data_IF_145150530723
#
_entry.id   IF_145150530723
#
_cell.length_a   1.000
_cell.length_b   1.000
_cell.length_c   1.000
_cell.angle_alpha   90.00
_cell.angle_beta   90.00
_cell.angle_gamma   90.00
#
_symmetry.space_group_name_H-M   'P 1'
#
loop_
_entity.id
_entity.type
_entity.pdbx_description
1 polymer ?
#
# COMPACT_ATOMS: atom_id res chain seq x y z
N UNK A 1 -41.79 -9.80 51.21
CA UNK A 1 -41.43 -9.53 49.26
C UNK A 1 -40.14 -10.08 49.12
N UNK A 2 -39.75 -10.92 48.11
CA UNK A 2 -38.34 -11.08 47.70
C UNK A 2 -38.37 -10.26 46.58
N UNK A 3 -37.04 -9.99 46.92
CA UNK A 3 -36.22 -9.03 45.52
C UNK A 3 -35.53 -10.12 45.00
N UNK A 4 -36.05 -10.28 43.41
CA UNK A 4 -35.62 -11.20 42.44
C UNK A 4 -33.83 -10.75 42.24
N UNK A 5 -32.64 -11.59 42.23
CA UNK A 5 -31.34 -11.87 41.39
C UNK A 5 -31.82 -11.43 40.11
N UNK A 6 -31.06 -10.63 39.52
CA UNK A 6 -30.46 -10.42 38.00
C UNK A 6 -29.37 -11.02 37.89
N UNK A 7 -29.96 -12.07 37.26
CA UNK A 7 -28.30 -12.86 36.49
C UNK A 7 -27.89 -11.91 35.36
N UNK A 8 -26.54 -11.70 36.33
CA UNK A 8 -25.52 -10.72 35.39
C UNK A 8 -25.38 -11.85 34.41
N UNK A 9 -25.28 -11.52 33.12
CA UNK A 9 -24.92 -12.60 32.28
C UNK A 9 -23.12 -11.96 31.48
N UNK A 10 -22.19 -12.28 32.07
CA UNK A 10 -20.84 -12.16 32.07
C UNK A 10 -20.90 -12.91 30.41
N UNK A 11 -21.49 -11.98 29.30
CA UNK A 11 -20.60 -12.80 27.95
C UNK A 11 -19.46 -12.77 28.09
N UNK A 12 -18.69 -13.77 28.02
CA UNK A 12 -17.17 -14.23 27.83
C UNK A 12 -17.39 -13.92 26.35
N UNK A 13 -16.60 -13.21 25.76
CA UNK A 13 -15.75 -13.31 24.43
C UNK A 13 -14.75 -12.09 24.50
N UNK A 14 -13.49 -12.45 25.21
CA UNK A 14 -12.50 -12.27 25.20
C UNK A 14 -11.54 -13.32 24.16
N UNK A 15 -12.24 -13.22 23.02
CA UNK A 15 -11.20 -13.71 21.96
C UNK A 15 -9.78 -12.70 22.23
N UNK A 16 -8.84 -13.49 22.16
CA UNK A 16 -7.59 -12.68 22.23
C UNK A 16 -7.23 -11.67 21.37
N UNK A 17 -7.18 -10.31 21.72
CA UNK A 17 -7.27 -9.48 20.97
C UNK A 17 -6.01 -8.90 20.16
N UNK A 18 -6.29 -9.84 18.80
CA UNK A 18 -5.08 -9.74 18.26
C UNK A 18 -4.95 -7.96 18.03
N UNK A 19 -3.69 -7.44 18.13
CA UNK A 19 -3.25 -6.05 18.00
C UNK A 19 -2.71 -5.98 16.79
N UNK A 20 -3.39 -5.31 16.01
CA UNK A 20 -3.05 -5.07 14.50
C UNK A 20 -1.98 -3.64 14.42
N UNK A 21 -0.83 -3.56 13.48
CA UNK A 21 -0.08 -2.45 13.02
C UNK A 21 -0.06 -2.23 11.83
N UNK A 22 0.15 -0.88 11.63
CA UNK A 22 0.04 0.26 10.03
C UNK A 22 1.41 -0.73 9.00
N UNK A 23 1.03 -0.97 8.10
CA UNK A 23 2.71 -1.43 7.21
C UNK A 23 2.85 -0.10 6.99
N UNK A 24 4.50 -0.72 7.40
CA UNK A 24 5.84 0.56 7.07
C UNK A 24 5.17 1.01 5.70
N UNK A 25 6.46 2.28 5.16
CA UNK A 25 5.74 2.87 4.09
C UNK A 25 6.85 2.45 3.05
N UNK A 26 6.22 1.62 1.88
CA UNK A 26 7.17 0.71 1.29
C UNK A 26 7.99 1.63 0.97
N UNK A 27 9.41 1.28 0.14
CA UNK A 27 10.34 1.56 -0.33
C UNK A 27 10.76 1.13 -1.72
N UNK A 28 11.22 2.72 -2.18
CA UNK A 28 11.56 2.39 -4.05
C UNK A 28 12.46 1.29 -4.05
N UNK A 29 12.52 0.68 -5.13
CA UNK A 29 13.62 -0.09 -5.73
C UNK A 29 13.73 0.57 -7.12
N UNK A 30 12.74 0.58 -8.07
CA UNK A 30 12.78 0.60 -9.20
C UNK A 30 11.69 1.45 -9.62
N UNK A 31 11.93 2.39 -11.00
CA UNK A 31 13.28 2.75 -11.54
C UNK A 31 13.86 3.81 -10.46
N UNK A 32 15.13 3.98 -10.35
CA UNK A 32 16.23 4.66 -9.45
C UNK A 32 15.36 6.64 -9.42
N UNK A 33 15.43 7.05 -8.39
CA UNK A 33 14.45 7.96 -8.15
C UNK A 33 15.01 9.29 -8.88
N UNK A 34 14.41 10.27 -9.67
CA UNK A 34 14.49 11.35 -10.57
C UNK A 34 15.91 10.51 -11.75
N UNK A 35 15.64 9.44 -12.15
CA UNK A 35 16.81 8.63 -13.07
C UNK A 35 15.74 8.82 -14.55
N UNK A 36 16.52 8.97 -15.39
CA UNK A 36 16.01 9.20 -16.93
C UNK A 36 15.93 7.64 -17.63
N UNK A 37 14.49 7.18 -17.92
CA UNK A 37 14.46 5.78 -18.69
C UNK A 37 14.04 5.80 -20.10
N UNK A 38 15.01 5.00 -21.10
CA UNK A 38 15.40 5.12 -22.13
C UNK A 38 14.01 4.16 -22.88
N UNK A 39 13.47 3.49 -21.96
CA UNK A 39 12.88 2.20 -22.79
C UNK A 39 11.35 2.85 -22.85
N UNK A 40 10.38 2.43 -23.99
CA UNK A 40 8.93 2.51 -23.59
C UNK A 40 8.04 1.60 -22.58
N UNK A 41 8.87 0.88 -22.33
CA UNK A 41 8.42 0.18 -20.88
C UNK A 41 9.38 0.16 -19.47
N UNK A 42 8.90 0.86 -18.52
CA UNK A 42 8.99 1.11 -17.30
C UNK A 42 8.24 -0.38 -16.27
N UNK A 43 9.62 -0.81 -15.62
CA UNK A 43 8.74 -1.49 -14.23
C UNK A 43 9.09 -1.04 -13.21
N UNK A 44 7.89 -0.55 -12.53
CA UNK A 44 7.97 0.12 -11.19
C UNK A 44 7.75 -0.96 -10.25
N UNK A 45 9.11 -1.03 -9.36
CA UNK A 45 9.10 -1.89 -7.98
C UNK A 45 9.03 -1.13 -6.76
N UNK A 46 8.93 -1.77 -5.61
CA UNK A 46 8.81 -1.16 -4.47
C UNK A 46 9.27 -2.64 -3.01
N UNK A 47 9.66 -2.82 -2.29
CA UNK A 47 9.18 -3.11 -1.04
C UNK A 47 8.14 -2.79 0.02
N UNK A 48 7.75 -3.72 0.66
CA UNK A 48 7.03 -3.45 1.43
C UNK A 48 7.12 -4.58 3.05
N UNK A 49 6.67 -3.90 4.27
CA UNK A 49 6.82 -5.13 5.16
C UNK A 49 5.95 -4.60 6.25
N UNK A 50 5.47 -5.24 7.26
CA UNK A 50 4.74 -5.08 8.30
C UNK A 50 5.21 -5.93 9.34
N UNK A 51 4.92 -5.17 10.65
CA UNK A 51 5.46 -5.94 12.38
C UNK A 51 4.83 -7.55 12.09
N UNK A 52 3.38 -7.20 11.83
CA UNK A 52 2.62 -8.04 11.54
C UNK A 52 2.87 -8.91 10.42
N UNK A 53 3.94 -10.34 10.98
CA UNK A 53 4.38 -11.06 9.50
C UNK A 53 3.41 -12.33 9.08
N UNK A 54 1.96 -12.48 10.10
CA UNK A 54 1.02 -13.27 9.18
C UNK A 54 0.07 -12.24 8.33
N UNK A 55 0.51 -11.15 8.35
CA UNK A 55 -0.53 -10.24 7.08
C UNK A 55 -0.23 -10.75 6.20
N UNK A 56 -0.90 -10.40 4.98
CA UNK A 56 -0.47 -10.29 3.35
C UNK A 56 -0.85 -9.35 2.73
N UNK A 57 0.32 -8.20 2.44
CA UNK A 57 0.08 -7.21 1.95
C UNK A 57 -0.33 -7.35 0.76
N UNK A 58 -0.76 -5.89 0.67
CA UNK A 58 -1.77 -5.43 -1.18
C UNK A 58 -1.32 -4.36 -1.16
N UNK A 59 -1.43 -3.89 -2.50
CA UNK A 59 -0.84 -2.43 -3.35
C UNK A 59 -1.90 -1.82 -4.29
N UNK A 60 -2.19 -0.76 -3.82
CA UNK A 60 -2.26 0.39 -5.04
C UNK A 60 -1.51 1.22 -5.48
N UNK A 61 -1.48 0.28 -6.74
CA UNK A 61 -0.36 1.91 -7.33
C UNK A 61 -1.25 2.97 -7.97
N UNK A 62 -0.46 4.07 -8.04
CA UNK A 62 -1.08 5.56 -8.66
C UNK A 62 -0.06 6.01 -9.39
N UNK A 63 -0.19 6.34 -10.45
CA UNK A 63 0.81 6.48 -11.66
C UNK A 63 -0.18 7.62 -12.69
N UNK A 64 0.56 8.86 -12.72
CA UNK A 64 0.53 9.96 -14.01
C UNK A 64 1.29 10.76 -14.02
N UNK A 65 1.17 12.14 -14.92
CA UNK A 65 2.15 13.01 -14.99
C UNK A 65 1.45 14.43 -14.03
N UNK A 66 1.02 13.90 -12.89
CA UNK A 66 -0.22 15.15 -12.70
C UNK A 66 1.08 14.68 -10.85
N UNK A 67 1.58 15.95 -10.43
CA UNK A 67 1.89 15.41 -8.99
C UNK A 67 1.29 15.87 -7.76
N UNK A 68 0.74 15.41 -7.04
CA UNK A 68 0.32 13.83 -6.58
C UNK A 68 -0.53 13.09 -7.42
N UNK A 69 0.04 11.87 -7.90
CA UNK A 69 -0.40 11.42 -9.17
C UNK A 69 -1.96 10.57 -8.37
N UNK A 70 -3.15 10.73 -8.61
CA UNK A 70 -4.39 10.75 -8.28
C UNK A 70 -5.20 9.23 -9.35
N UNK A 71 -4.74 9.27 -10.35
CA UNK A 71 -5.28 7.81 -11.57
C UNK A 71 -4.38 6.91 -10.68
N UNK A 72 -5.48 5.67 -10.16
CA UNK A 72 -5.21 4.33 -10.02
C UNK A 72 -4.62 3.72 -11.44
N UNK A 73 -3.68 3.31 -11.51
CA UNK A 73 -2.71 2.46 -12.34
C UNK A 73 -3.26 0.58 -12.27
N UNK A 74 -3.24 0.73 -10.68
CA UNK A 74 -3.30 -0.91 -10.20
C UNK A 74 -3.99 -0.74 -9.15
N UNK A 75 -4.92 -1.59 -8.59
CA UNK A 75 -5.79 -1.72 -7.57
C UNK A 75 -5.58 -3.35 -6.72
N UNK A 76 -5.44 -3.26 -5.46
CA UNK A 76 -5.29 -4.51 -4.76
C UNK A 76 -4.38 -5.69 -5.39
N UNK A 77 -3.16 -5.40 -6.03
CA UNK A 77 -2.12 -6.53 -6.04
C UNK A 77 -1.16 -6.94 -5.05
N UNK A 78 -1.14 -8.11 -5.13
CA UNK A 78 0.04 -8.91 -4.12
C UNK A 78 1.20 -8.53 -4.68
N UNK A 79 1.64 -8.57 -5.72
CA UNK A 79 2.94 -8.32 -6.52
C UNK A 79 3.63 -6.97 -6.11
N UNK A 80 4.90 -6.80 -5.86
CA UNK A 80 5.36 -5.74 -5.51
C UNK A 80 6.22 -5.22 -6.85
N UNK A 81 5.62 -5.09 -7.66
CA UNK A 81 6.01 -4.46 -9.14
C UNK A 81 4.81 -4.46 -10.15
N UNK A 82 5.09 -3.46 -10.83
CA UNK A 82 4.03 -2.80 -11.82
C UNK A 82 5.01 -2.13 -13.28
N UNK A 83 4.64 -3.08 -14.60
CA UNK A 83 4.56 -2.71 -15.65
C UNK A 83 3.34 -1.21 -16.13
N UNK A 84 4.55 -0.18 -16.65
CA UNK A 84 3.64 0.95 -17.69
C UNK A 84 4.53 1.46 -18.75
N UNK A 85 4.16 1.19 -19.17
CA UNK A 85 4.08 1.87 -21.05
C UNK A 85 4.25 3.30 -20.56
N UNK A 86 5.14 4.16 -21.13
CA UNK A 86 5.39 5.74 -20.71
C UNK A 86 5.88 6.02 -22.70
N UNK A 87 5.56 7.42 -22.31
CA UNK A 87 5.90 8.20 -24.01
C UNK A 87 7.11 8.88 -23.49
N UNK A 88 7.90 9.18 -24.11
CA UNK A 88 9.66 9.74 -24.48
C UNK A 88 9.23 11.19 -24.06
N UNK A 89 10.08 11.61 -23.60
CA UNK A 89 10.01 13.33 -23.10
C UNK A 89 9.12 13.97 -22.15
N UNK A 90 8.63 12.61 -21.34
CA UNK A 90 7.67 12.88 -19.85
C UNK A 90 8.32 12.57 -19.03
N UNK A 91 7.89 13.44 -17.81
CA UNK A 91 8.51 13.00 -16.50
C UNK A 91 7.07 12.38 -16.06
N UNK A 92 6.92 11.38 -15.19
CA UNK A 92 5.92 10.65 -14.22
C UNK A 92 6.38 10.94 -13.11
N UNK A 93 5.05 10.53 -12.44
CA UNK A 93 4.83 10.45 -10.86
C UNK A 93 4.26 8.87 -10.24
N UNK A 94 4.44 8.69 -9.11
CA UNK A 94 4.15 7.53 -8.49
C UNK A 94 3.77 7.01 -7.57
N UNK A 95 2.84 6.80 -6.77
CA UNK A 95 2.94 5.94 -5.34
C UNK A 95 2.38 4.72 -5.13
N UNK A 96 2.66 4.21 -3.98
CA UNK A 96 2.27 2.97 -3.72
C UNK A 96 1.45 3.30 -2.33
N UNK A 97 0.23 2.78 -2.37
CA UNK A 97 -0.54 2.61 -0.60
C UNK A 97 -0.67 1.14 -0.69
N UNK A 98 0.61 0.97 0.70
CA UNK A 98 0.43 -0.67 1.32
C UNK A 98 -1.16 -0.95 1.90
N UNK A 99 -1.75 -2.07 1.84
CA UNK A 99 -2.85 -2.46 2.75
C UNK A 99 -2.52 -3.69 3.47
N UNK A 100 -3.01 -3.61 4.64
CA UNK A 100 -2.35 -5.25 5.58
C UNK A 100 -3.49 -6.33 5.61
N UNK A 101 -4.75 -5.93 5.03
CA UNK A 101 -5.83 -6.83 4.76
C UNK A 101 -7.05 -7.28 6.08
N UNK A 102 -6.51 -6.19 6.93
CA UNK A 102 -6.73 -6.09 8.36
C UNK A 102 -7.78 -4.44 8.94
N UNK A 103 -7.06 -4.04 7.86
CA UNK A 103 -8.10 -2.14 8.13
C UNK A 103 -7.09 -1.15 7.92
N UNK A 104 -5.57 -1.33 7.94
CA UNK A 104 -4.49 -0.73 8.16
C UNK A 104 -4.07 -0.51 6.80
N UNK A 105 -3.63 0.93 6.30
CA UNK A 105 -3.11 1.29 5.15
C UNK A 105 -2.17 2.70 5.33
N UNK A 106 -0.70 2.67 4.93
CA UNK A 106 0.04 3.14 5.07
C UNK A 106 0.22 3.60 3.53
N UNK A 107 0.11 5.33 3.36
CA UNK A 107 0.48 6.32 1.79
C UNK A 107 1.83 6.42 1.56
N UNK A 108 2.39 5.66 0.63
CA UNK A 108 4.22 5.86 0.50
C UNK A 108 4.48 7.42 -0.16
N UNK A 109 5.46 8.03 -0.02
CA UNK A 109 5.95 9.51 -0.68
C UNK A 109 5.53 9.07 -1.91
N UNK A 110 5.61 10.08 -3.03
CA UNK A 110 5.50 9.88 -4.59
C UNK A 110 6.99 10.25 -4.59
N UNK A 111 7.20 9.13 -5.57
CA UNK A 111 8.67 9.32 -6.36
C UNK A 111 7.93 9.82 -7.85
N UNK A 112 9.43 9.59 -8.94
CA UNK A 112 9.39 10.31 -9.68
C UNK A 112 10.45 9.81 -10.90
N UNK A 113 10.46 9.65 -11.91
CA UNK A 113 11.40 9.53 -13.05
C UNK A 113 10.98 10.21 -14.68
N UNK A 114 12.34 10.37 -15.11
CA UNK A 114 11.24 11.17 -16.65
C UNK A 114 12.15 9.85 -17.83
N UNK A 115 11.64 10.27 -18.73
CA UNK A 115 11.72 9.20 -20.00
C UNK A 115 12.77 10.35 -21.13
N UNK A 116 13.43 9.68 -21.90
CA UNK A 116 13.86 10.53 -23.29
C UNK A 116 13.52 9.55 -24.11
#
# INVERSE_FOLDING_TARGET
>A
ASSNYSSTFNLYTEGVGVTNHLPFSPVLVSPVLNSVQTTATVNLQWTASDVDTSDTLTYDVFFGTANPPTASASANQSTSSLNRTVSASTKYYWKVVVKDGKGGQTIGQVWSFVTD
#
